data_IF_042710551540
#
_entry.id   IF_042710551540
#
_cell.length_a   1.000
_cell.length_b   1.000
_cell.length_c   1.000
_cell.angle_alpha   90.00
_cell.angle_beta   90.00
_cell.angle_gamma   90.00
#
_symmetry.space_group_name_H-M   'P 1'
#
loop_
_entity.id
_entity.type
_entity.pdbx_description
1 polymer ?
#
# COMPACT_ATOMS: atom_id res chain seq x y z
N UNK A 1 -2.19 -15.26 -2.35
CA UNK A 1 -2.51 -15.84 -1.58
C UNK A 1 -2.64 -15.31 -0.42
N UNK A 2 -3.55 -15.44 0.12
CA UNK A 2 -3.88 -14.62 1.61
C UNK A 2 -4.27 -15.57 2.46
N UNK A 3 -3.28 -16.16 3.48
CA UNK A 3 -3.94 -17.30 4.14
C UNK A 3 -4.07 -18.30 3.60
N UNK A 4 -4.80 -19.24 3.69
CA UNK A 4 -5.38 -20.13 3.04
C UNK A 4 -6.22 -20.12 1.49
N UNK A 5 -6.92 -18.70 1.64
CA UNK A 5 -7.09 -18.33 0.10
C UNK A 5 -6.54 -17.66 -1.03
N UNK A 6 -6.89 -18.82 -2.13
CA UNK A 6 -6.20 -18.42 -3.72
C UNK A 6 -7.49 -17.63 -4.30
N UNK A 7 -7.55 -16.39 -4.01
CA UNK A 7 -8.18 -15.33 -5.09
C UNK A 7 -7.40 -14.88 -6.17
N UNK A 8 -8.44 -14.42 -7.31
CA UNK A 8 -7.48 -13.76 -8.71
C UNK A 8 -7.73 -12.27 -7.45
N UNK A 9 -6.35 -11.56 -8.01
CA UNK A 9 -6.38 -9.61 -7.18
C UNK A 9 -6.38 -8.52 -8.67
N UNK A 10 -6.59 -7.67 -9.46
CA UNK A 10 -6.62 -6.84 -9.96
C UNK A 10 -5.52 -5.86 -8.66
N UNK A 11 -4.03 -5.77 -8.99
CA UNK A 11 -3.38 -4.76 -8.55
C UNK A 11 -3.77 -3.66 -9.27
N UNK A 12 -3.94 -2.19 -8.68
CA UNK A 12 -3.38 -1.10 -8.87
C UNK A 12 -2.98 -0.04 -7.95
N UNK A 13 -2.27 0.83 -8.90
CA UNK A 13 -1.11 1.76 -7.56
C UNK A 13 -1.95 3.17 -7.41
N UNK A 14 -2.16 3.10 -6.14
CA UNK A 14 -2.86 4.38 -6.04
C UNK A 14 -2.03 5.65 -6.24
N UNK A 15 -3.10 6.61 -6.10
CA UNK A 15 -2.13 7.65 -7.00
C UNK A 15 -2.68 9.25 -5.85
N UNK A 16 -1.86 10.63 -5.94
CA UNK A 16 -2.64 11.15 -5.32
C UNK A 16 -3.49 11.47 -3.76
N UNK A 17 -4.02 11.74 -3.45
CA UNK A 17 -5.30 11.84 -2.21
C UNK A 17 -5.14 9.92 -2.03
N UNK A 18 -5.62 9.24 -2.96
CA UNK A 18 -6.10 7.97 -2.51
C UNK A 18 -4.65 7.25 -1.81
N UNK A 19 -3.71 7.50 -2.26
CA UNK A 19 -2.34 6.83 -1.53
C UNK A 19 -2.03 7.46 -0.75
N UNK A 20 -2.06 8.74 -0.22
CA UNK A 20 -1.83 9.47 1.20
C UNK A 20 -2.88 9.25 2.34
N UNK A 21 -4.06 9.13 2.03
CA UNK A 21 -5.06 8.05 3.34
C UNK A 21 -4.64 7.02 3.53
N UNK A 22 -4.29 6.04 2.32
CA UNK A 22 -4.01 4.80 2.61
C UNK A 22 -2.68 4.39 3.37
N UNK A 23 -1.86 5.64 2.67
CA UNK A 23 -0.37 5.33 3.76
C UNK A 23 -0.21 6.00 4.92
N UNK A 24 -1.40 6.84 5.68
CA UNK A 24 -1.51 7.42 6.95
C UNK A 24 -2.21 6.31 7.61
N UNK A 25 -2.95 5.08 7.19
CA UNK A 25 -3.60 4.10 7.46
C UNK A 25 -2.31 2.81 7.84
N UNK A 26 -2.06 2.42 6.99
CA UNK A 26 -0.73 1.90 6.85
C UNK A 26 0.32 2.40 7.52
N UNK A 27 0.39 3.26 8.31
CA UNK A 27 1.97 3.86 9.21
C UNK A 27 1.46 3.84 10.35
N UNK A 28 -0.16 3.90 10.87
CA UNK A 28 -0.92 3.60 12.21
C UNK A 28 -0.84 2.16 12.42
N UNK A 29 -0.84 1.59 11.46
CA UNK A 29 -1.02 0.39 11.62
C UNK A 29 0.24 -0.69 11.90
N UNK A 30 1.56 0.17 10.70
CA UNK A 30 2.96 -0.41 10.55
C UNK A 30 3.24 0.72 11.11
N UNK A 31 3.76 1.54 12.37
CA UNK A 31 5.02 2.56 12.25
C UNK A 31 6.39 2.67 11.61
N UNK A 32 6.67 1.44 11.73
CA UNK A 32 8.17 1.71 10.24
C UNK A 32 8.22 1.80 8.68
N UNK A 33 6.62 1.71 8.54
CA UNK A 33 6.51 2.52 7.18
C UNK A 33 6.89 4.11 7.18
N UNK A 34 6.80 4.82 8.09
CA UNK A 34 7.33 6.20 8.21
C UNK A 34 8.96 6.29 7.78
N UNK A 35 9.73 5.83 8.59
CA UNK A 35 11.62 5.20 8.33
C UNK A 35 11.51 5.02 7.25
N UNK A 36 10.55 4.42 6.28
CA UNK A 36 10.53 4.10 4.92
C UNK A 36 10.34 4.88 4.07
N UNK A 37 9.63 6.02 4.31
CA UNK A 37 9.71 7.05 3.29
C UNK A 37 10.85 7.88 3.56
N UNK A 38 11.35 8.39 4.87
CA UNK A 38 12.32 9.43 5.11
C UNK A 38 13.59 8.61 4.50
N UNK A 39 13.92 6.81 4.19
CA UNK A 39 14.71 6.36 3.34
C UNK A 39 14.66 6.40 2.12
N UNK A 40 13.62 6.51 1.66
CA UNK A 40 13.16 6.99 0.27
C UNK A 40 13.77 8.07 -0.34
N UNK A 41 14.15 9.27 0.59
CA UNK A 41 14.05 10.45 -0.15
C UNK A 41 13.29 10.69 -0.87
N UNK A 42 13.81 11.26 -2.29
CA UNK A 42 12.93 11.66 -3.61
C UNK A 42 12.31 10.58 -4.22
N UNK A 43 12.49 9.23 -3.74
CA UNK A 43 11.40 8.60 -4.30
C UNK A 43 9.89 8.95 -3.59
N UNK A 44 9.09 8.39 -4.12
CA UNK A 44 7.72 7.91 -3.36
C UNK A 44 7.25 6.81 -3.89
N UNK A 45 7.19 6.15 -1.86
CA UNK A 45 6.82 4.88 -2.11
C UNK A 45 5.27 4.17 -2.69
N UNK A 46 5.42 3.15 -4.04
CA UNK A 46 4.20 2.93 -4.50
C UNK A 46 3.23 2.20 -3.35
N UNK A 47 1.62 2.88 -3.30
CA UNK A 47 1.04 2.12 -2.53
C UNK A 47 0.32 0.92 -3.32
N UNK A 48 0.24 0.13 -3.66
CA UNK A 48 -0.42 -1.19 -4.71
C UNK A 48 -1.74 -1.94 -4.08
N UNK A 49 -2.98 -0.73 -4.21
CA UNK A 49 -4.28 -1.94 -3.97
C UNK A 49 -4.18 -3.32 -4.31
N UNK A 50 -4.86 -4.32 -4.13
CA UNK A 50 -5.22 -5.49 -4.43
C UNK A 50 -6.62 -5.69 -4.40
N UNK A 51 -7.71 -5.01 -5.11
CA UNK A 51 -9.05 -5.51 -5.25
C UNK A 51 -9.20 -6.61 -6.23
N UNK A 52 -10.15 -7.83 -5.15
CA UNK A 52 -10.27 -9.12 -5.31
C UNK A 52 -11.22 -8.79 -6.71
N UNK A 53 -11.31 -9.84 -7.71
CA UNK A 53 -11.49 -9.92 -8.76
C UNK A 53 -12.23 -11.05 -9.13
N UNK A 54 -13.89 -10.81 -9.31
CA UNK A 54 -14.76 -12.24 -8.92
C UNK A 54 -14.43 -13.63 -10.27
#
# INVERSE_FOLDING_TARGET
>A
QVGTAKMKARARVALGEERAKLWKEGVVFWPPYADYQVKAGPREIPVVVLDPVA
#
